data_IF_429688463234
#
_entry.id   IF_429688463234
#
_cell.length_a   1.000
_cell.length_b   1.000
_cell.length_c   1.000
_cell.angle_alpha   90.00
_cell.angle_beta   90.00
_cell.angle_gamma   90.00
#
_symmetry.space_group_name_H-M   'P 1'
#
loop_
_entity.id
_entity.type
_entity.pdbx_description
1 polymer ?
#
# COMPACT_ATOMS: atom_id res chain seq x y z
N UNK A 1 10.32 -1.09 -26.53
CA UNK A 1 9.70 -1.50 -25.58
C UNK A 1 9.47 -0.51 -24.49
N UNK A 2 8.16 -0.70 -24.14
CA UNK A 2 7.56 1.16 -23.29
C UNK A 2 7.53 0.41 -22.06
N UNK A 3 8.78 1.18 -21.13
CA UNK A 3 8.94 0.99 -19.46
C UNK A 3 8.27 2.37 -18.91
N UNK A 4 7.81 2.32 -17.95
CA UNK A 4 7.05 3.64 -17.60
C UNK A 4 8.12 3.19 -15.56
N UNK A 5 8.23 4.43 -14.58
CA UNK A 5 8.83 4.11 -13.87
C UNK A 5 8.63 5.44 -12.76
N UNK A 6 7.94 5.08 -11.43
CA UNK A 6 7.84 6.03 -10.51
C UNK A 6 8.48 5.70 -9.29
N UNK A 7 9.31 7.11 -8.94
CA UNK A 7 9.88 6.87 -7.48
C UNK A 7 9.41 8.30 -6.30
N UNK A 8 8.78 7.56 -5.52
CA UNK A 8 8.70 8.39 -4.30
C UNK A 8 9.53 8.35 -3.35
N UNK A 9 10.34 9.24 -2.60
CA UNK A 9 11.73 9.30 -1.66
C UNK A 9 10.57 9.49 -0.52
N UNK A 10 11.22 8.38 0.35
CA UNK A 10 9.96 8.79 2.05
C UNK A 10 11.54 8.72 2.71
N UNK A 11 11.21 9.78 3.84
CA UNK A 11 11.95 9.82 4.83
C UNK A 11 11.86 9.00 6.37
N UNK A 12 11.78 7.65 5.42
CA UNK A 12 11.90 6.83 6.70
C UNK A 12 12.80 5.37 6.41
N UNK A 13 13.10 4.41 7.10
CA UNK A 13 13.71 3.53 7.04
C UNK A 13 13.19 2.47 5.99
N UNK A 14 13.82 1.99 5.39
CA UNK A 14 13.02 0.71 3.91
C UNK A 14 11.80 -0.38 5.00
N UNK A 15 12.40 -0.71 5.83
CA UNK A 15 11.90 -2.13 6.60
C UNK A 15 10.29 -0.99 7.04
N UNK A 16 10.20 -0.10 7.64
CA UNK A 16 9.01 0.58 8.38
C UNK A 16 7.91 0.91 6.75
N UNK A 17 9.03 1.29 6.06
CA UNK A 17 7.96 1.55 4.58
C UNK A 17 7.48 0.38 4.17
N UNK A 18 7.80 -0.48 4.26
CA UNK A 18 7.29 -2.04 4.36
C UNK A 18 6.42 -2.50 4.95
N UNK A 19 6.64 -2.32 6.14
CA UNK A 19 5.65 -2.67 6.92
C UNK A 19 4.82 -2.40 6.96
N UNK A 20 4.52 -0.90 6.57
CA UNK A 20 3.28 -0.33 6.72
C UNK A 20 2.38 -0.75 5.08
N UNK A 21 3.15 -0.99 4.28
CA UNK A 21 2.48 -1.20 2.76
C UNK A 21 2.03 -2.07 2.99
N UNK A 22 1.88 -3.37 4.25
CA UNK A 22 0.96 -4.54 4.49
C UNK A 22 0.02 -4.18 4.98
N UNK A 23 -0.50 -2.81 5.87
CA UNK A 23 -1.28 -2.77 6.25
C UNK A 23 -2.70 -2.69 5.47
N UNK A 24 -3.72 -3.43 5.05
CA UNK A 24 -4.93 -2.96 4.31
C UNK A 24 -5.52 -1.90 4.47
N UNK A 25 -6.06 -1.52 5.64
CA UNK A 25 -6.19 -0.47 6.35
C UNK A 25 -6.04 0.78 5.60
N UNK A 26 -4.46 0.64 6.12
CA UNK A 26 -3.94 2.20 5.80
C UNK A 26 -3.77 2.09 4.16
N UNK A 27 -3.70 1.05 3.55
CA UNK A 27 -3.55 1.21 1.89
C UNK A 27 -5.04 1.46 1.51
N UNK A 28 -5.84 1.24 1.86
CA UNK A 28 -7.20 1.59 1.30
C UNK A 28 -7.66 3.34 1.72
N UNK A 29 -7.21 3.58 2.76
CA UNK A 29 -7.01 4.90 3.28
C UNK A 29 -5.96 5.83 2.16
N UNK A 30 -5.46 5.53 2.06
CA UNK A 30 -4.56 5.82 1.25
C UNK A 30 -4.73 5.90 -0.50
N UNK A 31 -5.57 5.39 -0.87
CA UNK A 31 -6.06 5.00 -2.05
C UNK A 31 -7.89 5.33 -1.98
N UNK A 32 -7.95 6.40 -0.88
CA UNK A 32 -9.94 6.72 -0.80
C UNK A 32 -10.39 6.90 -1.98
N UNK A 33 -9.32 8.19 -3.21
CA UNK A 33 -9.91 8.15 -4.07
C UNK A 33 -10.32 7.55 -5.29
N UNK A 34 -9.97 6.13 -5.14
CA UNK A 34 -10.09 5.28 -5.60
C UNK A 34 -11.68 4.70 -5.77
N UNK A 35 -11.95 4.72 -4.25
CA UNK A 35 -13.07 3.80 -4.02
C UNK A 35 -12.86 2.22 -3.67
N UNK A 36 -11.70 1.71 -3.82
CA UNK A 36 -11.48 0.25 -3.98
C UNK A 36 -11.33 -0.06 -2.26
N UNK A 37 -11.87 -1.51 -2.06
CA UNK A 37 -11.92 -2.34 -1.19
C UNK A 37 -11.51 -3.88 -1.41
N UNK A 38 -11.50 -3.98 -0.05
CA UNK A 38 -11.05 -6.03 -0.35
C UNK A 38 -12.20 -6.45 -0.26
N UNK A 39 -12.05 -7.62 -0.89
CA UNK A 39 -13.63 -7.91 -1.12
C UNK A 39 -13.28 -9.91 -0.74
N UNK A 40 -12.09 -10.19 -0.51
CA UNK A 40 -11.73 -11.56 0.13
C UNK A 40 -10.45 -11.78 0.44
N UNK A 41 -10.11 -12.53 1.36
CA UNK A 41 -8.85 -12.84 1.99
C UNK A 41 -8.55 -11.51 3.33
N UNK A 42 -7.51 -11.66 3.19
CA UNK A 42 -7.21 -10.62 4.63
C UNK A 42 -7.68 -9.04 3.63
N UNK A 43 -8.59 -8.83 4.78
CA UNK A 43 -9.70 -7.65 4.23
C UNK A 43 -9.63 -6.73 5.38
N UNK A 44 -8.71 -6.45 6.63
CA UNK A 44 -8.27 -5.36 7.58
C UNK A 44 -6.77 -5.82 8.15
N UNK A 45 -6.46 -4.86 8.58
CA UNK A 45 -4.91 -5.38 9.29
C UNK A 45 -3.89 -5.62 8.38
N UNK A 46 -2.64 -6.82 8.77
CA UNK A 46 -2.23 -6.15 8.44
C UNK A 46 -1.69 -7.62 7.51
N UNK A 47 -1.45 -8.02 5.90
CA UNK A 47 -1.38 -8.97 5.22
C UNK A 47 -0.34 -10.00 5.90
N UNK A 48 -0.40 -11.42 5.41
CA UNK A 48 0.18 -12.02 5.77
C UNK A 48 0.07 -13.45 4.81
#
# INVERSE_FOLDING_TARGET
MEHFELTTRIAAPPEVVFDVSLDVDLHQASMAGSGERAVAGVTSGRMG
#
